data_IF_057045772399
#
_entry.id   IF_057045772399
#
_cell.length_a   1.000
_cell.length_b   1.000
_cell.length_c   1.000
_cell.angle_alpha   90.00
_cell.angle_beta   90.00
_cell.angle_gamma   90.00
#
_symmetry.space_group_name_H-M   'P 1'
#
loop_
_entity.id
_entity.type
_entity.pdbx_description
1 polymer ?
#
# COMPACT_ATOMS: atom_id res chain seq x y z
N UNK A 1 -7.36 -13.25 -17.13
CA UNK A 1 -7.60 -12.39 -18.08
C UNK A 1 -6.05 -11.94 -18.93
N UNK A 2 -6.01 -11.83 -19.94
CA UNK A 2 -5.09 -11.40 -21.55
C UNK A 2 -4.98 -9.91 -20.91
N UNK A 3 -4.12 -9.04 -20.28
CA UNK A 3 -4.11 -7.83 -20.60
C UNK A 3 -3.50 -6.96 -21.60
N UNK A 4 -3.69 -7.42 -22.60
CA UNK A 4 -2.87 -7.11 -23.93
C UNK A 4 -2.42 -5.32 -23.51
N UNK A 5 -1.19 -5.51 -24.05
CA UNK A 5 -0.19 -4.47 -23.49
C UNK A 5 -0.57 -3.30 -25.32
N UNK A 6 0.01 -1.90 -24.69
CA UNK A 6 -0.46 -0.70 -25.65
C UNK A 6 0.70 -1.28 -26.87
N UNK A 7 0.68 -0.67 -28.22
CA UNK A 7 1.35 -0.53 -28.95
C UNK A 7 2.91 -0.04 -28.73
N UNK A 8 2.69 0.89 -27.95
CA UNK A 8 3.86 1.89 -27.37
C UNK A 8 4.90 1.43 -25.82
N UNK A 9 3.86 0.61 -25.50
CA UNK A 9 4.25 0.28 -24.10
C UNK A 9 5.30 -1.08 -24.29
N UNK A 10 6.18 -0.91 -24.02
CA UNK A 10 7.25 -2.31 -23.77
C UNK A 10 7.00 -3.24 -22.68
N UNK A 11 6.74 -4.54 -22.98
CA UNK A 11 6.28 -5.69 -21.75
C UNK A 11 6.97 -5.13 -20.54
N UNK A 12 5.58 -4.43 -20.02
CA UNK A 12 6.38 -4.31 -18.41
C UNK A 12 6.25 -5.59 -18.21
N UNK A 13 7.56 -6.12 -18.02
CA UNK A 13 8.20 -7.14 -16.75
C UNK A 13 7.72 -6.73 -15.67
N UNK A 14 6.62 -7.68 -14.71
CA UNK A 14 6.05 -7.74 -13.45
C UNK A 14 7.54 -7.95 -12.52
N UNK A 15 7.71 -6.54 -11.91
CA UNK A 15 9.12 -6.63 -10.96
C UNK A 15 9.85 -5.25 -11.15
N UNK A 16 9.76 -4.58 -12.44
CA UNK A 16 10.38 -3.59 -12.54
C UNK A 16 10.47 -2.44 -11.23
N UNK A 17 9.61 -2.45 -10.67
CA UNK A 17 9.08 -1.63 -9.34
C UNK A 17 9.67 -2.53 -8.31
N UNK A 18 10.33 -3.95 -8.04
CA UNK A 18 10.55 -4.31 -6.74
C UNK A 18 11.57 -3.78 -6.23
N UNK A 19 12.60 -2.88 -6.88
CA UNK A 19 13.77 -2.30 -6.15
C UNK A 19 13.97 -1.13 -6.79
N UNK A 20 15.35 -0.48 -6.09
CA UNK A 20 15.40 0.93 -6.22
C UNK A 20 14.44 2.05 -5.67
N UNK A 21 14.47 3.60 -5.39
CA UNK A 21 13.88 4.76 -4.87
C UNK A 21 12.41 4.41 -4.54
N UNK A 22 11.84 4.15 -5.61
CA UNK A 22 10.20 4.09 -6.05
C UNK A 22 9.43 2.12 -5.17
N UNK A 23 10.27 1.51 -5.73
CA UNK A 23 10.25 0.02 -4.99
C UNK A 23 9.82 0.04 -3.32
N UNK A 24 11.33 0.73 -3.29
CA UNK A 24 11.83 0.89 -1.83
C UNK A 24 10.68 1.35 -1.19
N UNK A 25 10.04 2.80 -1.14
CA UNK A 25 9.49 3.76 -1.21
C UNK A 25 7.92 2.80 -0.49
N UNK A 26 7.50 2.42 -1.62
CA UNK A 26 5.81 1.50 -1.71
C UNK A 26 6.26 0.51 -0.59
N UNK A 27 7.55 -0.03 -0.51
CA UNK A 27 7.34 -1.13 0.43
C UNK A 27 7.37 -0.43 1.92
N UNK A 28 7.71 1.12 2.51
CA UNK A 28 7.85 1.42 3.44
C UNK A 28 6.39 2.27 3.64
N UNK A 29 5.65 2.05 2.31
CA UNK A 29 4.00 2.56 2.73
C UNK A 29 3.27 1.96 3.02
N UNK A 30 3.40 0.57 3.03
CA UNK A 30 2.91 -0.81 2.84
C UNK A 30 2.85 -1.53 4.39
N UNK A 31 4.06 -1.11 4.30
CA UNK A 31 4.56 -1.44 5.73
C UNK A 31 3.81 -0.51 6.97
N UNK A 32 3.91 0.76 6.66
CA UNK A 32 3.47 1.65 7.84
C UNK A 32 1.86 1.51 7.83
N UNK A 33 1.26 1.07 6.59
CA UNK A 33 -0.43 0.41 6.43
C UNK A 33 -0.49 -0.43 7.41
N UNK A 34 0.26 -1.58 7.09
CA UNK A 34 -0.03 -2.85 8.35
C UNK A 34 0.30 -2.61 9.49
N UNK A 35 1.34 -1.85 10.07
CA UNK A 35 1.65 -1.05 11.61
C UNK A 35 0.56 -0.64 11.75
N UNK A 36 0.04 -0.02 11.21
CA UNK A 36 -1.34 0.89 11.51
C UNK A 36 -2.60 -0.20 11.72
N UNK A 37 -2.99 -1.01 10.69
CA UNK A 37 -3.58 -2.33 11.23
C UNK A 37 -3.24 -3.03 12.06
N UNK A 38 -2.40 -3.41 12.72
CA UNK A 38 -2.22 -3.74 13.68
C UNK A 38 -2.36 -2.90 15.21
N UNK A 39 -2.32 -1.88 14.85
CA UNK A 39 -2.42 -0.93 16.25
C UNK A 39 -4.19 -0.96 16.19
N UNK A 40 -4.63 -0.71 14.97
CA UNK A 40 -6.10 -0.65 14.93
C UNK A 40 -6.77 -2.34 15.57
N UNK A 41 -6.34 -3.02 15.18
CA UNK A 41 -6.68 -4.39 15.87
C UNK A 41 -7.02 -4.82 17.24
N UNK A 42 -5.54 -4.31 17.67
CA UNK A 42 -4.74 -4.18 18.66
C UNK A 42 -6.17 -3.09 20.29
N UNK A 43 -5.88 -2.26 19.54
CA UNK A 43 -6.89 -0.96 19.70
C UNK A 43 -8.32 -1.22 19.95
N UNK A 44 -8.94 -2.10 18.82
CA UNK A 44 -10.08 -2.68 18.95
C UNK A 44 -10.48 -3.59 20.02
N UNK A 45 -9.69 -4.27 20.01
CA UNK A 45 -9.44 -5.65 21.18
C UNK A 45 -9.91 -4.95 22.87
N UNK A 46 -8.87 -3.85 23.27
CA UNK A 46 -8.74 -3.07 24.14
C UNK A 46 -10.19 -2.37 24.35
N UNK A 47 -10.72 -1.98 23.33
CA UNK A 47 -11.60 -0.99 24.06
C UNK A 47 -11.20 0.14 23.75
N UNK A 48 -10.42 0.54 23.41
CA UNK A 48 -9.81 2.09 23.69
C UNK A 48 -9.90 3.12 22.14
N UNK A 49 -10.83 3.40 21.66
CA UNK A 49 -11.52 4.11 21.10
C UNK A 49 -10.67 5.58 20.34
N UNK A 50 -9.26 4.93 20.16
CA UNK A 50 -8.48 6.00 20.07
C UNK A 50 -7.60 5.89 18.61
N UNK A 51 -8.60 6.51 17.34
CA UNK A 51 -7.83 7.23 16.81
C UNK A 51 -9.30 7.38 15.51
N UNK A 52 -9.19 8.93 15.96
CA UNK A 52 -10.33 9.28 14.62
C UNK A 52 -9.24 10.09 13.63
N UNK A 53 -8.53 9.78 12.87
CA UNK A 53 -8.13 10.00 11.51
C UNK A 53 -7.48 9.37 10.79
N UNK A 54 -7.95 8.77 9.70
CA UNK A 54 -7.84 9.04 8.13
C UNK A 54 -9.12 9.56 7.20
N UNK A 55 -9.25 10.30 7.61
CA UNK A 55 -10.73 10.87 6.41
C UNK A 55 -9.82 11.20 4.71
N UNK A 56 -8.38 11.31 5.11
CA UNK A 56 -7.80 11.82 3.89
C UNK A 56 -7.01 10.89 2.74
N UNK A 57 -8.19 10.07 2.25
CA UNK A 57 -7.43 9.66 0.87
C UNK A 57 -8.92 9.16 0.41
N UNK A 58 -9.76 10.46 0.04
CA UNK A 58 -10.70 10.57 -1.00
C UNK A 58 -10.30 11.25 -2.01
N UNK A 59 -9.87 10.54 -2.85
CA UNK A 59 -9.52 10.45 -4.49
C UNK A 59 -9.16 12.16 -5.16
#
# INVERSE_FOLDING_TARGET
MAQRLKRWESPRYQGRNIKGRGGTARLRQVKKQQQQLRKNLKNQENGDKSSHFFLYIKL
#
